data_IF_903561276751
#
_entry.id   IF_903561276751
#
_cell.length_a   1.000
_cell.length_b   1.000
_cell.length_c   1.000
_cell.angle_alpha   90.00
_cell.angle_beta   90.00
_cell.angle_gamma   90.00
#
_symmetry.space_group_name_H-M   'P 1'
#
loop_
_entity.id
_entity.type
_entity.pdbx_description
1 polymer ?
#
# COMPACT_ATOMS: atom_id res chain seq x y z
N UNK A 1 -0.75 9.89 -6.30
CA UNK A 1 -0.04 10.76 -5.91
C UNK A 1 -0.01 10.82 -4.45
N UNK A 2 1.23 10.81 -3.94
CA UNK A 2 1.50 11.07 -2.01
C UNK A 2 0.82 12.18 -1.53
N UNK A 3 0.49 12.46 -0.45
CA UNK A 3 -0.18 13.39 0.00
C UNK A 3 0.99 13.78 1.11
N UNK A 4 1.71 12.98 1.76
CA UNK A 4 2.58 13.29 2.79
C UNK A 4 2.94 11.79 3.71
N UNK A 5 4.20 11.86 4.44
CA UNK A 5 4.97 10.79 4.72
C UNK A 5 4.76 11.29 6.11
N UNK A 6 5.28 10.19 7.06
CA UNK A 6 5.29 9.86 8.68
C UNK A 6 6.34 9.92 8.98
N UNK A 7 7.31 10.43 9.87
CA UNK A 7 8.37 10.42 10.61
C UNK A 7 8.33 10.59 12.19
N UNK A 8 8.69 9.33 13.23
CA UNK A 8 8.48 9.65 14.20
C UNK A 8 7.02 9.92 14.74
N UNK A 9 6.08 9.08 14.34
CA UNK A 9 4.64 9.59 14.15
C UNK A 9 4.00 10.74 13.74
N UNK A 10 4.77 11.58 13.09
CA UNK A 10 4.00 13.05 12.83
C UNK A 10 3.96 13.20 11.41
N UNK A 11 3.23 13.65 11.12
CA UNK A 11 3.28 14.27 9.62
C UNK A 11 4.18 15.00 9.31
N UNK A 12 5.12 14.59 7.83
CA UNK A 12 6.35 15.59 7.31
C UNK A 12 5.72 15.73 5.94
N UNK A 13 6.01 16.48 4.80
CA UNK A 13 5.77 16.94 4.09
C UNK A 13 6.93 16.83 3.11
N UNK A 14 8.02 16.93 3.64
CA UNK A 14 9.50 16.23 2.88
C UNK A 14 10.10 14.92 3.81
N UNK A 15 11.04 14.56 2.93
CA UNK A 15 11.88 13.94 3.16
C UNK A 15 13.19 14.17 4.27
N UNK A 16 13.43 13.95 5.57
CA UNK A 16 13.76 14.39 6.18
C UNK A 16 15.32 14.58 6.30
N UNK A 17 15.60 13.48 5.83
CA UNK A 17 17.53 13.65 5.63
C UNK A 17 17.53 14.29 3.63
N UNK A 18 17.03 14.26 3.04
CA UNK A 18 17.16 15.10 2.07
C UNK A 18 16.40 15.93 1.36
N UNK A 19 15.79 16.45 2.18
CA UNK A 19 14.62 17.83 2.17
C UNK A 19 13.29 17.82 0.88
N UNK A 20 13.33 16.62 0.08
CA UNK A 20 12.87 16.83 -1.03
C UNK A 20 11.48 16.34 -0.66
N UNK A 21 10.61 17.22 -1.55
CA UNK A 21 9.24 17.30 -1.68
C UNK A 21 8.58 15.89 -1.24
N UNK A 22 7.55 15.14 -0.51
CA UNK A 22 6.96 14.14 -0.73
C UNK A 22 5.92 14.15 -1.50
N UNK A 23 5.09 15.28 -0.80
CA UNK A 23 3.64 15.59 -1.98
C UNK A 23 3.79 15.40 -3.44
N UNK A 24 3.23 14.69 -3.73
CA UNK A 24 2.47 15.16 -5.49
C UNK A 24 3.58 13.85 -6.24
N UNK A 25 4.21 12.84 -5.38
CA UNK A 25 5.00 12.24 -5.99
C UNK A 25 4.25 10.85 -6.69
N UNK A 26 4.50 10.95 -7.54
CA UNK A 26 4.03 9.54 -8.49
C UNK A 26 5.14 8.47 -8.57
N UNK A 27 4.59 7.73 -7.64
CA UNK A 27 5.30 6.20 -7.70
C UNK A 27 5.11 6.21 -8.61
N UNK A 28 6.87 5.09 -9.72
CA UNK A 28 6.73 4.41 -10.62
C UNK A 28 6.15 2.83 -11.04
N UNK A 29 5.91 2.31 -11.72
CA UNK A 29 5.12 1.01 -11.75
C UNK A 29 4.46 0.65 -10.76
N UNK A 30 3.38 1.45 -10.43
CA UNK A 30 2.58 1.17 -9.13
C UNK A 30 1.61 0.35 -9.37
N UNK A 31 0.73 0.25 -10.58
CA UNK A 31 -0.09 -1.44 -11.13
C UNK A 31 0.96 -2.63 -10.35
N UNK A 32 1.96 -2.54 -11.05
CA UNK A 32 2.65 -4.12 -10.90
C UNK A 32 2.97 -4.02 -9.41
N UNK A 33 3.41 -3.37 -8.29
CA UNK A 33 3.91 -3.04 -6.77
C UNK A 33 2.02 -3.22 -6.46
N UNK A 34 1.04 -2.92 -7.11
CA UNK A 34 -0.09 -3.17 -6.88
C UNK A 34 -0.21 -4.81 -6.70
N UNK A 35 -0.18 -5.43 -8.02
CA UNK A 35 -0.10 -6.76 -8.09
C UNK A 35 0.70 -7.20 -7.68
N UNK A 36 2.04 -7.48 -7.30
CA UNK A 36 2.85 -8.19 -6.17
C UNK A 36 2.18 -8.06 -5.00
N UNK A 37 1.57 -7.09 -4.54
CA UNK A 37 1.22 -6.65 -2.91
C UNK A 37 -0.11 -7.86 -2.93
N UNK A 38 -1.23 -7.46 -3.76
CA UNK A 38 -2.24 -8.31 -4.13
C UNK A 38 -1.96 -10.02 -4.22
N UNK A 39 -0.52 -10.49 -4.72
CA UNK A 39 -0.34 -11.74 -4.71
C UNK A 39 0.12 -11.82 -3.61
N UNK A 40 1.00 -11.47 -2.79
CA UNK A 40 1.62 -11.70 -1.63
C UNK A 40 0.36 -11.79 -0.33
N UNK A 41 -0.22 -11.00 -0.55
CA UNK A 41 -1.31 -11.49 0.32
C UNK A 41 -2.49 -12.30 0.34
N UNK A 42 -2.79 -12.81 -1.12
CA UNK A 42 -3.92 -14.17 -1.76
C UNK A 42 -2.50 -15.23 -1.01
N UNK A 43 -1.53 -15.22 -1.30
CA UNK A 43 -0.71 -16.56 -0.73
C UNK A 43 -0.24 -16.60 0.54
N UNK A 44 -0.35 -15.45 1.44
CA UNK A 44 0.00 -15.47 2.40
C UNK A 44 -1.32 -15.97 3.85
N UNK A 45 -2.47 -16.17 2.71
CA UNK A 45 -3.77 -16.75 3.40
C UNK A 45 -4.37 -15.90 4.07
N UNK A 46 -3.72 -14.59 4.81
CA UNK A 46 -4.34 -13.66 5.59
C UNK A 46 -5.28 -12.70 5.35
N UNK A 47 -6.33 -12.72 6.34
CA UNK A 47 -7.15 -11.72 5.78
C UNK A 47 -6.79 -10.08 5.80
N UNK A 48 -5.79 -9.71 6.56
CA UNK A 48 -4.93 -8.55 6.19
C UNK A 48 -3.72 -8.78 6.70
N UNK A 49 -3.10 -8.07 6.03
CA UNK A 49 -1.43 -7.99 6.20
C UNK A 49 -1.23 -6.61 4.89
N UNK A 50 0.36 -6.47 6.28
CA UNK A 50 0.59 -5.36 5.64
C UNK A 50 2.03 -5.82 4.66
N UNK A 51 2.32 -5.44 3.19
CA UNK A 51 3.31 -5.92 2.09
C UNK A 51 4.28 -4.75 2.26
N UNK A 52 5.29 -4.58 2.39
CA UNK A 52 6.60 -3.80 2.57
C UNK A 52 7.71 -3.82 1.18
N UNK A 53 7.47 -3.06 0.48
CA UNK A 53 7.67 -3.20 -1.00
C UNK A 53 8.92 -1.81 -0.87
N UNK A 54 9.63 -2.22 -2.23
CA UNK A 54 10.68 -1.63 -2.43
C UNK A 54 11.09 -1.83 -3.85
N UNK A 55 11.32 -0.72 -4.64
CA UNK A 55 11.64 -0.41 -6.10
C UNK A 55 13.19 -0.19 -6.11
N UNK A 56 13.72 -1.35 -6.40
CA UNK A 56 15.47 -1.22 -6.91
C UNK A 56 15.36 -0.58 -8.35
N UNK A 57 16.46 -0.11 -8.38
CA UNK A 57 17.20 0.64 -9.33
C UNK A 57 17.64 -0.56 -10.84
N UNK A 58 17.46 -1.49 -10.44
CA UNK A 58 18.26 -2.64 -10.90
C UNK A 58 17.29 -3.79 -11.19
N UNK A 59 16.35 -4.35 -10.02
CA UNK A 59 16.27 -5.11 -9.94
C UNK A 59 14.61 -5.28 -9.73
N UNK A 60 14.25 -3.94 -9.95
CA UNK A 60 12.69 -3.49 -9.88
C UNK A 60 11.68 -3.84 -8.55
N UNK A 61 10.91 -4.15 -8.90
CA UNK A 61 9.52 -3.73 -7.04
C UNK A 61 10.57 -5.53 -6.50
N UNK A 62 10.29 -5.71 -5.52
CA UNK A 62 10.64 -6.21 -4.39
C UNK A 62 9.93 -6.30 -2.96
N UNK A 63 9.85 -7.32 -3.13
CA UNK A 63 9.16 -7.54 -1.89
C UNK A 63 10.32 -7.73 -0.23
N UNK A 64 10.12 -6.92 1.16
CA UNK A 64 10.87 -6.83 1.91
C UNK A 64 10.11 -7.54 2.94
N UNK A 65 9.01 -7.35 3.12
CA UNK A 65 8.66 -8.04 4.24
C UNK A 65 7.00 -8.15 4.03
N UNK A 66 6.40 -9.38 4.54
CA UNK A 66 5.38 -9.38 4.84
C UNK A 66 4.49 -9.56 6.63
N UNK A 67 3.93 -8.40 7.02
CA UNK A 67 3.38 -8.29 8.05
C UNK A 67 1.96 -8.78 8.45
N UNK A 68 1.46 -9.59 9.55
CA UNK A 68 0.41 -9.96 9.80
C UNK A 68 -0.43 -9.25 11.17
N UNK A 69 0.45 -8.44 11.07
CA UNK A 69 -0.29 -7.09 12.40
C UNK A 69 0.76 -5.69 11.89
N UNK A 70 0.49 -5.48 10.75
CA UNK A 70 0.99 -3.88 10.52
C UNK A 70 0.91 -2.61 11.21
N UNK A 71 1.62 -2.10 11.55
CA UNK A 71 1.43 -0.43 12.35
C UNK A 71 -0.25 0.30 11.82
N UNK A 72 0.00 1.59 11.87
CA UNK A 72 -0.69 2.25 11.45
C UNK A 72 -0.52 3.74 11.28
N UNK A 73 0.86 3.78 10.91
CA UNK A 73 1.87 4.39 10.04
C UNK A 73 0.68 5.34 8.72
N UNK A 74 0.58 4.06 7.62
CA UNK A 74 0.21 4.05 6.73
C UNK A 74 -1.43 4.91 6.65
N UNK A 75 -2.33 5.11 8.39
CA UNK A 75 -3.32 5.64 8.32
C UNK A 75 -3.52 6.87 8.55
N UNK A 76 -2.25 7.43 9.25
CA UNK A 76 -1.78 8.54 9.99
C UNK A 76 -1.33 9.32 8.71
N UNK A 77 -0.90 8.45 7.61
CA UNK A 77 0.09 9.16 6.29
C UNK A 77 -1.14 9.83 5.79
N UNK A 78 -2.69 8.72 5.23
CA UNK A 78 -3.75 8.97 4.26
C UNK A 78 -4.73 10.06 5.35
N UNK A 79 -4.46 10.16 6.67
CA UNK A 79 -5.36 11.15 7.23
C UNK A 79 -6.71 10.00 7.50
N UNK A 80 -6.84 8.94 6.99
CA UNK A 80 -7.98 7.75 6.90
C UNK A 80 -7.80 6.67 7.48
N UNK A 81 -8.79 6.51 8.70
CA UNK A 81 -9.01 4.80 9.35
C UNK A 81 -9.05 4.25 8.42
N UNK A 82 -9.02 2.78 8.95
CA UNK A 82 -8.78 1.77 8.15
C UNK A 82 -10.48 0.58 7.83
N UNK A 83 -11.42 1.02 8.79
CA UNK A 83 -12.58 0.50 8.96
C UNK A 83 -13.70 0.75 7.92
N UNK A 84 -13.56 1.94 7.53
CA UNK A 84 -14.39 1.78 6.06
C UNK A 84 -13.90 1.40 4.62
N UNK A 85 -13.22 1.25 4.84
CA UNK A 85 -12.29 0.16 3.40
C UNK A 85 -12.27 -1.51 3.72
N UNK A 86 -12.10 -1.56 5.11
CA UNK A 86 -12.90 -2.94 5.64
C UNK A 86 -13.82 -3.36 5.18
N UNK A 87 -14.69 -3.01 5.51
CA UNK A 87 -16.35 -3.00 5.37
C UNK A 87 -17.05 -2.82 3.78
N UNK A 88 -15.64 -1.65 2.95
CA UNK A 88 -15.83 -1.88 1.38
C UNK A 88 -15.59 -3.23 0.60
N UNK A 89 -14.40 -3.80 1.28
CA UNK A 89 -14.03 -4.91 0.67
C UNK A 89 -14.52 -6.66 0.77
N UNK A 90 -15.11 -5.86 2.46
CA UNK A 90 -16.50 -7.59 2.44
C UNK A 90 -17.63 -7.13 1.65
N UNK A 91 -18.21 -6.01 1.10
CA UNK A 91 -18.97 -5.71 0.33
C UNK A 91 -18.74 -6.20 -1.50
N UNK A 92 -17.55 -6.07 -1.41
CA UNK A 92 -17.25 -6.87 -2.46
C UNK A 92 -17.10 -7.99 -3.21
N UNK A 93 -17.66 -8.68 -4.36
CA UNK A 93 -18.06 -9.53 -4.98
C UNK A 93 -17.18 -9.42 -5.87
N UNK A 94 -15.59 -10.28 -6.01
CA UNK A 94 -14.72 -10.50 -6.90
C UNK A 94 -14.87 -11.16 -7.86
N UNK A 95 -14.78 -11.19 -9.03
CA UNK A 95 -14.65 -11.81 -10.27
C UNK A 95 -13.39 -12.99 -10.90
N UNK A 96 -13.40 -13.80 -11.06
CA UNK A 96 -12.48 -14.89 -11.04
C UNK A 96 -11.13 -14.52 -11.72
N UNK A 97 -11.03 -13.37 -12.73
CA UNK A 97 -9.95 -13.65 -13.76
C UNK A 97 -8.81 -13.81 -13.50
N UNK A 98 -8.63 -12.27 -12.25
CA UNK A 98 -7.09 -12.31 -11.48
C UNK A 98 -7.90 -11.41 -10.03
N UNK A 99 -8.16 -12.34 -9.10
CA UNK A 99 -8.78 -11.55 -7.73
C UNK A 99 -7.95 -11.02 -6.88
N UNK A 100 -6.71 -11.42 -7.04
CA UNK A 100 -5.40 -10.54 -6.39
C UNK A 100 -5.63 -9.58 -6.88
N UNK A 101 -5.19 -8.85 -8.15
CA UNK A 101 -5.38 -7.33 -8.93
C UNK A 101 -6.53 -6.80 -8.69
N UNK A 102 -7.66 -7.46 -8.29
CA UNK A 102 -8.88 -6.95 -8.75
C UNK A 102 -9.06 -6.68 -7.66
N UNK A 103 -9.11 -7.24 -6.17
CA UNK A 103 -9.09 -6.84 -4.99
C UNK A 103 -8.29 -5.88 -4.62
N UNK A 104 -7.01 -5.69 -4.78
CA UNK A 104 -6.10 -4.70 -5.25
C UNK A 104 -6.51 -3.39 -5.76
N UNK A 105 -6.75 -3.19 -6.66
CA UNK A 105 -7.67 -1.87 -7.26
C UNK A 105 -8.79 -1.37 -6.44
N UNK A 106 -9.80 -2.37 -6.23
CA UNK A 106 -10.66 -1.84 -5.94
C UNK A 106 -10.52 -1.11 -4.30
N UNK A 107 -9.52 -1.60 -3.81
CA UNK A 107 -9.28 -1.29 -1.98
C UNK A 107 -8.14 0.71 -2.45
N UNK A 108 -7.63 0.47 -3.39
CA UNK A 108 -7.02 1.58 -3.53
C UNK A 108 -7.61 2.62 -4.22
N UNK A 109 -8.33 2.38 -5.34
CA UNK A 109 -8.65 3.83 -5.88
C UNK A 109 -9.94 4.14 -5.49
N UNK A 110 -10.09 3.96 -4.40
CA UNK A 110 -11.28 4.54 -3.25
C UNK A 110 -10.31 5.43 -2.50
#
# INVERSE_FOLDING_TARGET
LTRRGVWGNEPVKEHPDTEHSIIGLQIPRWEELLHIAARASEMSGLGYVGVDLVLDKNLGPLILELNARPGLSIQIANGNGLLHRLKKVEEIAVPATDPALQKARRFILD
#
